data_IF_923223468803
#
_entry.id   IF_923223468803
#
_cell.length_a   1.000
_cell.length_b   1.000
_cell.length_c   1.000
_cell.angle_alpha   90.00
_cell.angle_beta   90.00
_cell.angle_gamma   90.00
#
_symmetry.space_group_name_H-M   'P 1'
#
loop_
_entity.id
_entity.type
_entity.pdbx_description
1 polymer ?
#
# COMPACT_ATOMS: atom_id res chain seq x y z
N UNK A 1 52.19 -2.75 91.07
CA UNK A 1 51.31 -3.70 90.02
C UNK A 1 52.55 -4.46 89.97
N UNK A 2 52.09 -5.83 90.11
CA UNK A 2 52.93 -7.17 90.50
C UNK A 2 53.03 -8.19 89.14
N UNK A 3 54.35 -8.58 89.32
CA UNK A 3 54.77 -8.61 87.73
C UNK A 3 53.88 -10.15 87.06
N UNK A 4 53.04 -10.61 87.99
CA UNK A 4 51.99 -11.47 87.26
C UNK A 4 50.77 -10.63 86.59
N UNK A 5 50.06 -9.76 87.05
CA UNK A 5 49.17 -8.16 86.78
C UNK A 5 49.16 -8.07 85.30
N UNK A 6 50.79 -7.52 85.27
CA UNK A 6 51.53 -6.76 84.35
C UNK A 6 51.55 -8.13 82.85
N UNK A 7 52.04 -9.48 83.09
CA UNK A 7 51.90 -10.75 81.94
C UNK A 7 50.02 -10.44 81.62
N UNK A 8 49.17 -10.97 82.32
CA UNK A 8 47.84 -10.79 82.21
C UNK A 8 47.37 -10.10 81.26
N UNK A 9 47.66 -8.54 82.21
CA UNK A 9 47.02 -7.34 80.87
C UNK A 9 47.98 -7.25 79.47
N UNK A 10 49.18 -7.66 79.30
CA UNK A 10 49.75 -7.93 78.29
C UNK A 10 49.57 -9.24 77.07
N UNK A 11 48.55 -10.04 78.10
CA UNK A 11 47.70 -11.48 77.57
C UNK A 11 46.42 -11.07 77.18
N UNK A 12 45.62 -10.08 77.92
CA UNK A 12 44.33 -9.27 77.24
C UNK A 12 44.22 -8.65 76.56
N UNK A 13 45.77 -7.84 76.16
CA UNK A 13 45.78 -7.09 74.88
C UNK A 13 46.19 -7.21 74.08
N UNK A 14 46.72 -8.16 73.97
CA UNK A 14 47.36 -9.45 72.64
C UNK A 14 45.91 -9.81 71.88
N UNK A 15 45.36 -10.43 73.02
CA UNK A 15 44.38 -11.14 72.62
C UNK A 15 42.92 -9.88 72.18
N UNK A 16 42.86 -9.15 72.58
CA UNK A 16 41.80 -7.81 72.00
C UNK A 16 42.50 -7.41 70.67
N UNK A 17 43.83 -6.95 70.14
CA UNK A 17 44.47 -6.60 69.23
C UNK A 17 44.28 -7.80 68.44
N UNK A 18 44.87 -8.85 68.18
CA UNK A 18 44.85 -9.41 67.31
C UNK A 18 43.02 -9.97 66.96
N UNK A 19 42.11 -10.06 68.09
CA UNK A 19 40.67 -10.09 67.90
C UNK A 19 40.01 -8.64 67.10
N UNK A 20 40.93 -7.97 67.24
CA UNK A 20 39.83 -6.41 66.63
C UNK A 20 40.78 -6.44 64.84
N UNK A 21 41.66 -7.03 65.24
CA UNK A 21 42.67 -7.24 63.27
C UNK A 21 41.66 -8.43 62.79
N UNK A 22 41.20 -9.37 63.40
CA UNK A 22 40.85 -10.09 62.60
C UNK A 22 38.86 -10.03 62.60
N UNK A 23 38.34 -8.83 63.54
CA UNK A 23 36.99 -8.37 63.06
C UNK A 23 37.06 -7.47 61.98
N UNK A 24 38.04 -6.83 61.95
CA UNK A 24 38.07 -5.56 60.93
C UNK A 24 38.96 -6.61 59.34
N UNK A 25 39.20 -7.51 59.41
CA UNK A 25 39.86 -8.48 58.00
C UNK A 25 38.22 -9.41 57.74
N UNK A 26 37.56 -9.79 58.90
CA UNK A 26 36.21 -9.86 58.06
C UNK A 26 35.24 -8.96 57.72
N UNK A 27 35.02 -7.86 58.43
CA UNK A 27 34.30 -6.54 58.11
C UNK A 27 34.55 -6.17 56.78
N UNK A 28 35.91 -6.03 56.04
CA UNK A 28 36.31 -5.97 54.83
C UNK A 28 36.18 -6.48 54.34
N UNK A 29 36.15 -8.10 54.40
CA UNK A 29 35.84 -8.99 53.58
C UNK A 29 34.40 -8.76 53.24
N UNK A 30 33.51 -8.69 54.22
CA UNK A 30 32.17 -8.66 53.71
C UNK A 30 31.64 -7.56 52.94
N UNK A 31 32.45 -6.48 53.41
CA UNK A 31 32.31 -4.80 52.82
C UNK A 31 32.79 -5.10 51.37
N UNK A 32 34.03 -5.61 50.82
CA UNK A 32 34.16 -5.73 49.41
C UNK A 32 33.31 -6.50 48.77
N UNK A 33 33.21 -8.21 48.94
CA UNK A 33 32.13 -8.69 48.75
C UNK A 33 30.52 -8.42 48.48
N UNK A 34 29.83 -7.66 49.57
CA UNK A 34 28.33 -7.11 49.55
C UNK A 34 28.13 -6.07 48.16
N UNK A 35 29.14 -4.87 48.65
CA UNK A 35 29.39 -3.51 47.71
C UNK A 35 29.49 -4.06 46.24
N UNK A 36 30.26 -4.63 45.80
CA UNK A 36 30.61 -5.62 44.54
C UNK A 36 29.60 -6.56 44.00
N UNK A 37 29.09 -7.32 44.38
CA UNK A 37 27.87 -7.80 44.53
C UNK A 37 26.85 -6.75 44.38
N UNK A 38 26.50 -5.75 44.55
CA UNK A 38 24.65 -5.43 44.61
C UNK A 38 25.42 -4.52 43.60
N UNK A 39 26.41 -3.78 43.66
CA UNK A 39 26.75 -2.47 42.12
C UNK A 39 26.87 -3.03 41.18
N UNK A 40 27.69 -4.80 40.94
CA UNK A 40 27.06 -5.38 40.15
C UNK A 40 26.23 -5.91 39.20
N UNK A 41 25.22 -6.19 40.34
CA UNK A 41 23.95 -6.55 39.77
C UNK A 41 23.10 -5.03 39.65
N UNK A 42 23.47 -4.19 40.17
CA UNK A 42 22.84 -2.52 39.89
C UNK A 42 23.11 -2.20 38.15
N UNK A 43 24.12 -2.35 37.98
CA UNK A 43 24.69 -2.05 36.83
C UNK A 43 24.16 -3.01 35.78
N UNK A 44 24.39 -4.07 35.61
CA UNK A 44 23.67 -5.46 34.80
C UNK A 44 22.07 -5.08 34.64
N UNK A 45 21.35 -4.38 35.92
CA UNK A 45 19.59 -4.17 36.12
C UNK A 45 19.82 -2.62 35.19
N UNK A 46 20.90 -2.15 35.00
CA UNK A 46 20.55 -0.56 34.35
C UNK A 46 20.60 -1.02 32.57
N UNK A 47 22.04 -2.22 32.62
CA UNK A 47 21.91 -2.38 30.89
C UNK A 47 21.09 -3.34 30.75
N UNK A 48 20.44 -3.75 31.35
CA UNK A 48 19.10 -4.29 30.74
C UNK A 48 17.72 -3.55 30.29
N UNK A 49 17.96 -2.26 31.40
CA UNK A 49 16.93 -1.62 30.72
C UNK A 49 17.16 -0.81 29.29
N UNK A 50 18.51 -0.23 29.55
CA UNK A 50 18.80 0.40 28.80
C UNK A 50 18.53 -0.62 27.12
N UNK A 51 18.95 -1.73 27.33
CA UNK A 51 18.59 -2.40 26.11
C UNK A 51 17.00 -2.67 25.94
N UNK A 52 16.31 -3.08 26.57
CA UNK A 52 14.86 -2.74 26.45
C UNK A 52 14.35 -1.15 25.80
N UNK A 53 14.61 0.11 26.26
CA UNK A 53 14.69 1.19 25.45
C UNK A 53 15.14 0.73 24.67
N UNK A 54 16.03 0.45 23.92
CA UNK A 54 16.88 0.43 22.39
C UNK A 54 15.71 -0.31 21.56
N UNK A 55 15.31 -1.56 22.14
CA UNK A 55 14.73 -2.53 21.68
C UNK A 55 13.40 -1.76 21.16
N UNK A 56 12.73 -1.34 21.80
CA UNK A 56 11.42 -0.66 22.59
C UNK A 56 11.52 0.74 21.18
N UNK A 57 12.61 1.47 21.15
CA UNK A 57 12.97 2.66 20.03
C UNK A 57 13.03 2.09 18.84
N UNK A 58 13.72 0.82 18.53
CA UNK A 58 13.63 0.22 16.96
C UNK A 58 12.25 -0.33 16.53
N UNK A 59 11.31 -0.96 17.53
CA UNK A 59 10.24 -1.15 17.47
C UNK A 59 9.39 -0.79 17.29
N UNK A 60 9.45 0.68 18.06
CA UNK A 60 8.64 2.39 17.32
C UNK A 60 8.81 2.55 15.98
N UNK A 61 10.48 2.57 15.90
CA UNK A 61 10.78 3.13 14.12
C UNK A 61 10.62 2.28 13.30
N UNK A 62 10.42 0.91 13.40
CA UNK A 62 9.79 -0.01 12.09
C UNK A 62 8.27 0.07 11.96
N UNK A 63 7.50 0.42 13.16
CA UNK A 63 6.01 0.56 13.12
C UNK A 63 5.63 1.49 12.48
N UNK A 64 6.61 2.79 12.87
CA UNK A 64 6.12 4.07 11.94
C UNK A 64 6.50 3.93 10.58
N UNK A 65 7.55 3.30 10.26
CA UNK A 65 7.72 3.49 8.88
C UNK A 65 7.05 2.07 8.02
N UNK A 66 6.52 1.27 8.61
CA UNK A 66 5.49 0.14 8.22
C UNK A 66 3.73 1.53 7.58
N UNK A 67 3.60 1.39 8.97
CA UNK A 67 2.38 3.08 8.94
C UNK A 67 2.50 3.50 7.39
N UNK A 68 3.46 4.72 7.97
CA UNK A 68 3.78 5.49 6.36
C UNK A 68 3.48 4.35 5.38
N UNK A 69 4.17 3.08 4.75
CA UNK A 69 4.19 2.15 4.10
C UNK A 69 2.70 2.21 3.77
N UNK A 70 2.14 1.77 4.65
CA UNK A 70 0.70 1.18 4.62
C UNK A 70 0.13 2.46 3.89
N UNK A 71 0.24 3.51 4.46
CA UNK A 71 -1.08 4.82 4.11
C UNK A 71 -0.39 5.10 2.37
N UNK A 72 1.22 5.00 2.16
CA UNK A 72 1.42 5.59 0.88
C UNK A 72 0.70 4.17 -0.55
N UNK A 73 0.75 3.06 0.34
CA UNK A 73 0.13 1.87 -0.69
C UNK A 73 -1.22 2.19 -0.56
N UNK A 74 -2.04 2.11 -0.04
CA UNK A 74 -3.74 2.92 0.47
C UNK A 74 -3.69 4.00 -0.43
N UNK A 75 -3.34 5.05 -0.50
CA UNK A 75 -3.56 6.28 -1.47
C UNK A 75 -3.14 5.85 -2.57
N UNK A 76 -2.39 5.26 -2.73
CA UNK A 76 -1.89 4.82 -4.60
C UNK A 76 -2.87 3.79 -5.04
N UNK A 77 -3.61 2.93 -4.51
CA UNK A 77 -4.66 1.73 -4.34
C UNK A 77 -6.03 2.94 -4.79
N UNK A 78 -5.86 3.72 -3.90
CA UNK A 78 -7.58 4.54 -4.16
C UNK A 78 -6.99 5.49 -5.28
N UNK A 79 -5.94 5.85 -5.35
CA UNK A 79 -6.06 6.84 -6.75
C UNK A 79 -6.10 6.05 -7.96
N UNK A 80 -5.56 5.05 -7.95
CA UNK A 80 -5.80 3.53 -8.99
C UNK A 80 -7.05 3.51 -9.23
N UNK A 81 -7.93 3.32 -8.69
CA UNK A 81 -9.07 2.40 -8.01
C UNK A 81 -10.22 3.55 -8.65
N UNK A 82 -9.83 5.20 -8.05
CA UNK A 82 -10.66 6.16 -9.07
C UNK A 82 -10.51 6.70 -10.52
N UNK A 83 -9.19 6.19 -11.11
CA UNK A 83 -8.82 6.28 -12.24
C UNK A 83 -9.49 5.40 -12.67
N UNK A 84 -10.12 3.88 -12.21
CA UNK A 84 -10.36 2.78 -13.06
C UNK A 84 -11.61 2.97 -13.06
N UNK A 85 -12.84 3.58 -12.13
CA UNK A 85 -13.83 3.44 -12.16
C UNK A 85 -13.86 4.55 -13.39
N UNK A 86 -12.74 5.79 -13.58
CA UNK A 86 -13.53 6.71 -13.99
C UNK A 86 -13.33 6.34 -15.67
N UNK A 87 -12.28 5.29 -15.79
CA UNK A 87 -12.03 4.83 -17.09
C UNK A 87 -13.24 4.04 -17.53
N UNK A 88 -13.81 3.69 -16.78
CA UNK A 88 -15.42 2.29 -16.89
C UNK A 88 -16.56 3.21 -17.24
N UNK A 89 -16.93 3.95 -16.63
CA UNK A 89 -17.47 4.87 -16.48
C UNK A 89 -17.61 5.60 -18.05
N UNK A 90 -16.70 6.42 -18.41
CA UNK A 90 -16.64 7.11 -19.85
C UNK A 90 -16.53 5.80 -20.69
N UNK A 91 -15.89 4.36 -20.65
CA UNK A 91 -16.32 3.55 -21.89
C UNK A 91 -18.11 2.90 -21.89
N UNK A 92 -18.87 2.95 -20.98
CA UNK A 92 -20.25 2.62 -20.66
C UNK A 92 -20.66 3.41 -21.02
N UNK A 93 -20.34 4.87 -20.84
CA UNK A 93 -20.71 5.96 -22.07
C UNK A 93 -20.67 5.82 -23.13
N UNK A 94 -19.57 5.62 -23.79
CA UNK A 94 -19.53 6.12 -24.78
C UNK A 94 -20.21 5.06 -25.57
N UNK A 95 -20.23 3.50 -24.81
CA UNK A 95 -21.30 2.49 -25.55
C UNK A 95 -23.09 3.03 -25.51
N UNK A 96 -23.11 3.73 -24.85
CA UNK A 96 -24.75 4.23 -24.74
C UNK A 96 -24.65 5.38 -25.75
N UNK A 97 -23.84 5.98 -25.85
CA UNK A 97 -23.64 7.30 -27.00
C UNK A 97 -24.04 6.22 -28.55
N UNK A 98 -23.21 5.34 -28.58
CA UNK A 98 -23.10 4.64 -29.65
C UNK A 98 -23.95 4.02 -30.11
N UNK A 99 -24.84 3.50 -29.00
CA UNK A 99 -26.22 2.57 -29.36
C UNK A 99 -27.20 3.83 -29.36
N UNK A 100 -27.63 4.69 -28.98
CA UNK A 100 -27.91 5.86 -29.72
C UNK A 100 -27.77 6.28 -30.91
N UNK A 101 -26.47 6.46 -31.52
CA UNK A 101 -26.11 6.89 -32.81
C UNK A 101 -26.66 5.96 -34.04
N UNK A 102 -26.09 4.48 -32.96
CA UNK A 102 -27.06 3.19 -34.35
C UNK A 102 -28.56 3.39 -34.57
N UNK A 103 -29.12 3.67 -33.46
CA UNK A 103 -30.62 4.08 -33.30
C UNK A 103 -30.88 5.01 -34.34
N UNK A 104 -30.18 6.27 -33.99
CA UNK A 104 -30.38 7.70 -34.85
C UNK A 104 -29.81 7.33 -36.34
N UNK A 105 -28.86 6.74 -36.85
CA UNK A 105 -28.15 6.49 -38.45
C UNK A 105 -28.97 6.90 -39.46
N UNK A 106 -30.52 6.32 -39.58
CA UNK A 106 -31.53 7.04 -40.35
C UNK A 106 -32.51 7.20 -40.38
N UNK A 107 -32.24 8.70 -39.21
CA UNK A 107 -33.22 9.20 -38.99
C UNK A 107 -32.65 10.87 -38.83
N UNK A 108 -33.38 11.93 -39.47
CA UNK A 108 -33.25 13.12 -39.54
C UNK A 108 -32.77 13.55 -37.92
N UNK A 109 -32.93 12.95 -37.12
CA UNK A 109 -31.96 13.52 -35.68
C UNK A 109 -30.83 12.92 -35.60
N UNK A 110 -29.97 12.39 -36.59
CA UNK A 110 -29.02 11.75 -36.79
C UNK A 110 -27.81 13.09 -36.28
N UNK A 111 -27.76 14.17 -36.69
CA UNK A 111 -27.27 15.35 -36.53
C UNK A 111 -26.76 15.46 -35.03
N UNK A 112 -28.06 15.71 -34.73
CA UNK A 112 -27.89 16.24 -33.12
C UNK A 112 -27.60 14.89 -32.27
N UNK A 113 -27.36 13.90 -32.79
CA UNK A 113 -26.64 12.31 -31.87
C UNK A 113 -25.10 12.93 -31.83
N UNK A 114 -24.91 13.09 -33.45
CA UNK A 114 -23.14 13.16 -33.38
C UNK A 114 -23.34 14.83 -32.55
N UNK A 115 -23.57 15.69 -32.97
CA UNK A 115 -23.17 16.79 -32.00
C UNK A 115 -23.11 16.46 -30.46
N UNK A 116 -24.14 15.40 -30.19
CA UNK A 116 -24.07 15.02 -28.63
C UNK A 116 -22.60 14.09 -28.48
N UNK A 117 -22.28 12.82 -29.49
CA UNK A 117 -21.25 12.19 -29.26
C UNK A 117 -19.91 13.57 -29.38
N UNK A 118 -19.76 14.36 -29.81
CA UNK A 118 -18.27 15.38 -30.12
C UNK A 118 -18.62 15.87 -28.70
N UNK A 119 -19.59 16.54 -28.61
CA UNK A 119 -19.50 17.51 -27.33
C UNK A 119 -19.29 16.29 -26.08
N UNK A 120 -19.64 15.20 -25.97
CA UNK A 120 -19.12 14.28 -24.59
C UNK A 120 -17.67 13.57 -24.91
N UNK A 121 -17.64 13.52 -26.39
CA UNK A 121 -15.70 13.56 -26.74
C UNK A 121 -14.82 14.26 -26.57
N UNK A 122 -14.98 16.03 -26.55
CA UNK A 122 -14.30 16.69 -26.14
C UNK A 122 -13.51 16.71 -24.12
N UNK A 123 -15.16 16.29 -23.65
CA UNK A 123 -15.05 15.95 -22.20
C UNK A 123 -14.54 15.01 -21.91
N UNK A 124 -14.43 13.99 -22.61
CA UNK A 124 -14.34 12.12 -22.13
C UNK A 124 -13.21 11.73 -22.44
N UNK A 125 -12.69 11.92 -23.93
CA UNK A 125 -11.91 11.29 -24.82
C UNK A 125 -10.31 10.82 -24.16
N UNK A 126 -9.56 11.32 -22.96
CA UNK A 126 -8.73 11.18 -21.95
C UNK A 126 -9.08 10.16 -21.46
N UNK A 127 -10.18 9.59 -20.89
CA UNK A 127 -10.61 8.16 -20.16
C UNK A 127 -10.42 6.98 -21.24
N UNK A 128 -10.64 7.42 -22.37
CA UNK A 128 -10.48 5.93 -23.27
C UNK A 128 -9.25 5.67 -23.42
N UNK A 129 -9.24 4.24 -23.74
CA UNK A 129 -8.03 3.79 -24.59
C UNK A 129 -8.02 4.28 -26.15
N UNK A 130 -6.43 4.23 -26.37
CA UNK A 130 -6.07 4.63 -28.10
C UNK A 130 -7.07 4.16 -29.06
N UNK A 131 -7.04 2.83 -28.50
CA UNK A 131 -7.86 1.84 -29.70
C UNK A 131 -9.51 2.46 -29.68
N UNK A 132 -10.24 2.42 -28.22
CA UNK A 132 -11.26 2.30 -28.29
C UNK A 132 -11.88 4.18 -28.72
N UNK A 133 -11.00 4.78 -28.71
CA UNK A 133 -11.12 6.40 -28.70
C UNK A 133 -10.81 6.30 -30.02
N UNK A 134 -10.32 6.21 -31.23
CA UNK A 134 -10.17 6.13 -32.33
C UNK A 134 -11.50 5.32 -33.20
N UNK A 135 -11.56 3.73 -32.49
CA UNK A 135 -13.01 3.41 -32.77
C UNK A 135 -14.28 4.11 -32.66
N UNK A 136 -14.30 5.29 -31.68
CA UNK A 136 -15.33 5.78 -31.65
C UNK A 136 -15.54 7.17 -32.16
N UNK A 137 -14.36 7.58 -32.66
CA UNK A 137 -14.25 8.99 -33.46
C UNK A 137 -14.68 8.77 -34.70
N UNK A 138 -14.44 7.77 -34.97
CA UNK A 138 -14.85 7.26 -36.67
C UNK A 138 -15.97 6.43 -36.30
N UNK A 139 -17.13 6.24 -35.69
CA UNK A 139 -17.50 5.54 -35.72
C UNK A 139 -19.05 6.95 -36.14
N UNK A 140 -18.78 7.83 -35.14
CA UNK A 140 -19.95 8.87 -34.94
C UNK A 140 -19.60 9.72 -36.42
N UNK A 141 -18.49 10.31 -36.85
CA UNK A 141 -17.82 10.58 -37.73
C UNK A 141 -18.51 10.22 -39.30
N UNK A 142 -18.71 8.52 -39.18
CA UNK A 142 -19.20 7.50 -40.29
C UNK A 142 -20.44 7.69 -40.23
N UNK A 143 -20.95 7.76 -39.39
CA UNK A 143 -22.72 7.97 -38.94
C UNK A 143 -23.32 9.36 -39.18
N UNK A 144 -22.72 10.38 -39.10
CA UNK A 144 -22.71 11.70 -39.52
C UNK A 144 -23.03 11.66 -41.51
N UNK A 145 -21.71 10.92 -41.92
CA UNK A 145 -21.80 10.43 -43.36
C UNK A 145 -22.73 9.23 -44.38
N UNK A 146 -22.99 8.47 -43.49
CA UNK A 146 -23.36 7.34 -43.50
C UNK A 146 -25.55 8.19 -44.27
N UNK A 147 -25.68 9.19 -43.57
CA UNK A 147 -27.13 9.11 -43.42
C UNK A 147 -27.25 10.06 -45.27
N UNK A 148 -25.53 10.73 -45.10
CA UNK A 148 -25.76 11.55 -47.21
C UNK A 148 -25.21 10.94 -47.98
N UNK A 149 -24.71 9.20 -47.94
CA UNK A 149 -24.38 8.54 -49.00
C UNK A 149 -25.07 7.65 -49.04
N UNK A 150 -26.43 7.40 -48.23
CA UNK A 150 -27.56 6.80 -48.18
C UNK A 150 -28.56 7.82 -49.38
N UNK A 151 -28.87 9.12 -49.16
CA UNK A 151 -29.99 10.17 -49.70
C UNK A 151 -29.15 10.10 -50.95
N UNK A 152 -27.72 10.18 -51.39
CA UNK A 152 -27.13 10.58 -52.30
C UNK A 152 -27.16 9.69 -53.46
N UNK A 153 -27.87 8.34 -52.73
CA UNK A 153 -27.03 6.83 -53.81
C UNK A 153 -25.23 6.48 -54.05
N UNK A 154 -25.19 7.07 -53.16
CA UNK A 154 -23.88 6.47 -53.44
C UNK A 154 -23.25 5.11 -53.11
N UNK A 155 -22.02 4.87 -54.32
CA UNK A 155 -21.93 3.24 -54.47
C UNK A 155 -22.18 2.27 -53.26
N UNK A 156 -22.96 1.54 -53.32
CA UNK A 156 -22.80 0.33 -52.07
C UNK A 156 -21.77 0.11 -51.75
N UNK A 157 -20.44 -0.39 -52.36
CA UNK A 157 -19.76 -0.29 -51.36
C UNK A 157 -18.93 0.38 -50.32
N UNK A 158 -19.34 2.22 -50.71
CA UNK A 158 -18.95 3.18 -49.74
C UNK A 158 -19.71 3.24 -49.06
N UNK A 159 -21.34 2.95 -49.06
CA UNK A 159 -22.20 2.67 -47.96
C UNK A 159 -21.69 1.36 -46.64
N UNK A 160 -21.48 0.03 -47.57
CA UNK A 160 -20.91 -0.67 -46.77
C UNK A 160 -19.63 -1.07 -46.03
N UNK A 161 -18.78 -0.15 -46.80
CA UNK A 161 -17.48 0.48 -45.48
C UNK A 161 -17.52 1.58 -44.87
N UNK A 162 -18.65 2.64 -44.94
CA UNK A 162 -18.92 3.04 -43.93
C UNK A 162 -20.01 2.28 -42.64
N UNK A 163 -20.59 1.83 -43.11
CA UNK A 163 -21.45 0.79 -42.04
C UNK A 163 -20.63 0.11 -41.36
N UNK A 164 -19.51 -0.63 -41.49
CA UNK A 164 -18.25 -1.62 -40.81
C UNK A 164 -17.47 -0.52 -39.98
N UNK A 165 -17.56 0.65 -40.44
CA UNK A 165 -16.44 1.71 -39.38
C UNK A 165 -17.79 2.23 -37.60
N UNK A 166 -18.98 2.22 -38.31
CA UNK A 166 -20.07 2.23 -37.01
C UNK A 166 -20.39 1.07 -36.55
N UNK A 167 -19.96 -0.04 -36.77
CA UNK A 167 -20.70 -1.21 -36.40
C UNK A 167 -19.00 -1.83 -36.17
N UNK A 168 -17.81 -1.67 -35.91
CA UNK A 168 -16.72 -2.30 -35.43
C UNK A 168 -16.43 -1.64 -33.95
N UNK A 169 -17.09 -0.47 -33.35
CA UNK A 169 -17.13 0.09 -32.41
C UNK A 169 -17.11 -1.12 -31.15
N UNK A 170 -18.11 -1.41 -31.01
CA UNK A 170 -18.72 -2.54 -29.76
C UNK A 170 -16.92 -3.75 -29.62
N UNK A 171 -16.39 -4.41 -30.76
CA UNK A 171 -15.68 -5.59 -30.69
C UNK A 171 -14.04 -4.66 -29.90
N UNK A 172 -14.12 -3.29 -30.55
CA UNK A 172 -12.74 -3.01 -29.80
C UNK A 172 -12.99 -2.64 -28.65
N UNK A 173 -13.85 -1.89 -28.26
CA UNK A 173 -14.07 -1.91 -27.04
C UNK A 173 -14.64 -2.50 -25.73
N UNK A 174 -15.17 -4.11 -26.02
CA UNK A 174 -15.19 -5.30 -25.11
C UNK A 174 -13.56 -5.77 -25.12
N UNK A 175 -13.08 -5.55 -26.12
CA UNK A 175 -11.67 -6.05 -26.49
C UNK A 175 -10.91 -5.64 -25.53
N UNK A 176 -10.97 -3.86 -24.90
CA UNK A 176 -10.07 -3.22 -24.06
C UNK A 176 -10.97 -2.91 -22.91
N UNK A 177 -12.23 -3.40 -22.66
CA UNK A 177 -12.28 -3.81 -21.21
C UNK A 177 -12.40 -4.92 -20.72
N UNK A 178 -12.00 -6.07 -21.20
CA UNK A 178 -11.56 -7.63 -20.65
C UNK A 178 -10.67 -7.31 -19.77
N UNK A 179 -11.17 -7.70 -18.68
CA UNK A 179 -10.02 -7.96 -17.12
C UNK A 179 -9.28 -8.72 -17.21
N UNK A 180 -7.68 -8.38 -17.66
CA UNK A 180 -6.96 -9.52 -17.64
C UNK A 180 -7.65 -11.35 -16.55
N UNK A 181 -7.70 -11.98 -17.13
CA UNK A 181 -8.07 -13.66 -16.35
C UNK A 181 -6.89 -12.72 -15.15
N UNK A 182 -7.88 -13.73 -13.74
CA UNK A 182 -6.79 -13.22 -12.52
C UNK A 182 -6.05 -14.50 -12.59
N UNK A 183 -4.95 -13.35 -12.51
CA UNK A 183 -3.37 -13.75 -12.98
C UNK A 183 -2.66 -14.91 -11.35
N UNK A 184 -2.28 -16.20 -11.82
CA UNK A 184 -1.78 -16.93 -10.93
C UNK A 184 -1.28 -16.34 -9.65
N UNK A 185 -0.86 -14.64 -9.49
CA UNK A 185 -0.55 -13.72 -8.36
C UNK A 185 -1.55 -13.69 -7.66
N UNK A 186 -3.06 -14.16 -7.87
CA UNK A 186 -4.01 -13.70 -7.04
C UNK A 186 -4.70 -15.15 -6.36
N UNK A 187 -4.69 -16.01 -7.42
CA UNK A 187 -4.60 -17.60 -6.69
C UNK A 187 -3.53 -17.75 -5.84
N UNK A 188 -2.33 -17.30 -5.79
CA UNK A 188 -0.95 -17.67 -4.55
C UNK A 188 -1.82 -16.83 -3.13
N UNK A 189 -2.95 -15.22 -3.16
CA UNK A 189 -3.17 -14.52 -2.45
C UNK A 189 -4.28 -15.08 -1.68
N UNK A 190 -5.13 -15.82 -1.95
CA UNK A 190 -6.02 -16.83 -1.32
C UNK A 190 -5.14 -17.64 -0.49
N UNK A 191 -4.87 -17.93 1.08
CA UNK A 191 -4.18 -18.60 1.82
C UNK A 191 -5.70 -20.28 1.59
N UNK A 192 -5.76 -21.21 1.44
CA UNK A 192 -6.73 -22.07 1.11
C UNK A 192 -7.31 -22.55 2.72
N UNK A 193 -8.50 -21.67 2.85
CA UNK A 193 -8.87 -21.77 3.99
C UNK A 193 -9.88 -23.07 4.33
N UNK A 194 -8.92 -23.19 5.61
CA UNK A 194 -9.05 -25.14 6.19
C UNK A 194 -8.42 -25.68 6.31
N UNK A 195 -7.49 -25.36 6.89
CA UNK A 195 -6.69 -26.19 8.16
C UNK A 195 -6.33 -25.59 9.69
N UNK A 196 -7.08 -25.05 10.68
CA UNK A 196 -6.16 -24.89 11.84
C UNK A 196 -7.80 -25.87 12.50
#
# INVERSE_FOLDING_TARGET
MTIEELRELQRYAGAFGLGGIVSLGIGWLFLKSYLSSYLSKKAENLATREDIAAITHEIEGVRTQYAVLIEESKAKHQLRMAALDRRLQAHQEAFTLWRELLGGTHTDTIGKVVMKCQDWWEKNCLYLEPKVREAFSAAYSAAHSHHAYVQAHADSKIITENWKLITRFPSVMFEAIQLPPLSEVEAKVIPPNGQQ
#
